data_IF_835505261139
#
_entry.id   IF_835505261139
#
_cell.length_a   1.000
_cell.length_b   1.000
_cell.length_c   1.000
_cell.angle_alpha   90.00
_cell.angle_beta   90.00
_cell.angle_gamma   90.00
#
_symmetry.space_group_name_H-M   'P 1'
#
loop_
_entity.id
_entity.type
_entity.pdbx_description
1 polymer ?
#
# COMPACT_ATOMS: atom_id res chain seq x y z
N UNK A 1 82.36 35.18 -12.92
CA UNK A 1 81.48 35.24 -12.06
C UNK A 1 79.98 35.94 -12.12
N UNK A 2 79.04 35.31 -11.40
CA UNK A 2 77.60 35.76 -11.68
C UNK A 2 77.02 36.90 -12.40
N UNK A 3 75.83 36.88 -12.84
CA UNK A 3 73.97 36.76 -12.58
C UNK A 3 73.80 37.54 -11.30
N UNK A 4 72.78 37.93 -11.40
CA UNK A 4 71.21 37.67 -12.55
C UNK A 4 70.46 39.20 -12.30
N UNK A 5 69.57 39.12 -12.90
CA UNK A 5 68.57 40.18 -13.29
C UNK A 5 67.46 40.10 -12.30
N UNK A 6 66.47 41.03 -11.98
CA UNK A 6 65.43 40.84 -11.58
C UNK A 6 64.06 40.41 -12.10
N UNK A 7 63.41 39.97 -11.02
CA UNK A 7 61.69 39.82 -11.18
C UNK A 7 61.31 40.20 -10.11
N UNK A 8 60.33 41.03 -10.01
CA UNK A 8 58.99 40.66 -10.45
C UNK A 8 57.90 40.26 -9.36
N UNK A 9 57.27 40.72 -8.64
CA UNK A 9 56.91 39.99 -7.40
C UNK A 9 55.24 40.04 -7.77
N UNK A 10 54.54 38.58 -7.73
CA UNK A 10 53.52 38.12 -7.81
C UNK A 10 52.51 37.89 -7.04
N UNK A 11 52.18 38.77 -5.99
CA UNK A 11 51.69 38.02 -4.80
C UNK A 11 49.96 37.31 -5.52
N UNK A 12 50.07 36.17 -5.49
CA UNK A 12 48.72 35.46 -5.48
C UNK A 12 48.25 34.47 -4.25
N UNK A 13 48.05 35.58 -3.38
CA UNK A 13 47.02 34.55 -2.51
C UNK A 13 45.60 34.44 -3.07
N UNK A 14 45.41 33.05 -3.95
CA UNK A 14 44.11 32.67 -3.98
C UNK A 14 43.37 31.73 -2.46
N UNK A 15 42.72 32.64 -1.91
CA UNK A 15 41.60 31.69 -0.82
C UNK A 15 41.06 31.50 -1.61
N UNK A 16 41.20 29.58 -0.98
CA UNK A 16 40.41 28.63 -1.72
C UNK A 16 38.99 28.63 -0.56
N UNK A 17 37.87 30.11 -0.99
CA UNK A 17 36.67 29.61 -0.05
C UNK A 17 35.99 28.62 -1.11
N UNK A 18 35.81 27.25 0.01
CA UNK A 18 35.27 26.35 -0.84
C UNK A 18 33.73 26.93 -0.84
N UNK A 19 32.87 27.48 -1.16
CA UNK A 19 31.76 27.95 -1.44
C UNK A 19 30.66 26.51 -1.54
N UNK A 20 30.43 25.69 -0.28
CA UNK A 20 29.55 24.69 -0.42
C UNK A 20 28.24 25.18 -0.90
N UNK A 21 28.11 24.94 -2.41
CA UNK A 21 27.08 25.23 -3.08
C UNK A 21 25.49 24.76 -2.17
N UNK A 22 24.85 24.66 -1.46
CA UNK A 22 23.72 24.38 -0.74
C UNK A 22 22.74 24.13 -1.61
N UNK A 23 22.36 24.26 -2.76
CA UNK A 23 21.70 23.96 -3.64
C UNK A 23 21.95 22.08 -4.16
N UNK A 24 22.89 21.92 -3.97
CA UNK A 24 22.76 20.31 -4.62
C UNK A 24 22.93 19.09 -3.56
N UNK A 25 22.85 19.55 -2.42
CA UNK A 25 22.14 18.38 -1.27
C UNK A 25 20.49 18.35 -0.78
N UNK A 26 20.26 19.57 -1.56
CA UNK A 26 18.75 19.80 -1.23
C UNK A 26 17.68 19.11 -2.23
N UNK A 27 18.25 18.99 -3.36
CA UNK A 27 17.55 18.18 -4.55
C UNK A 27 17.57 16.67 -4.25
N UNK A 28 18.95 16.02 -3.71
CA UNK A 28 19.37 14.98 -3.47
C UNK A 28 18.81 14.50 -2.13
N UNK A 29 17.69 15.23 -1.04
CA UNK A 29 17.42 14.59 -0.13
C UNK A 29 15.63 14.98 -0.75
N UNK A 30 15.44 15.51 -1.30
CA UNK A 30 13.52 15.93 -2.21
C UNK A 30 13.84 14.44 -2.88
N UNK A 31 14.87 13.88 -3.91
CA UNK A 31 14.57 12.36 -4.40
C UNK A 31 14.88 11.19 -3.73
N UNK A 32 14.97 11.15 -2.46
CA UNK A 32 15.15 10.15 -1.47
C UNK A 32 14.00 10.29 -0.87
N UNK A 33 13.15 11.40 -0.11
CA UNK A 33 11.69 11.32 0.38
C UNK A 33 10.64 10.74 -1.00
N UNK A 34 10.55 11.13 -2.24
CA UNK A 34 9.38 10.90 -3.14
C UNK A 34 9.80 9.22 -3.45
N UNK A 35 11.11 8.80 -3.67
CA UNK A 35 10.94 7.30 -3.71
C UNK A 35 10.79 6.54 -2.30
N UNK A 36 10.75 7.19 -1.22
CA UNK A 36 9.85 6.47 0.32
C UNK A 36 8.08 6.28 -0.03
N UNK A 37 7.62 7.06 -1.01
CA UNK A 37 6.04 7.18 -1.12
C UNK A 37 5.40 6.25 -2.00
N UNK A 38 6.70 5.48 -2.85
CA UNK A 38 5.90 4.62 -3.83
C UNK A 38 5.36 2.92 -3.02
N UNK A 39 4.42 3.28 -1.95
CA UNK A 39 4.24 1.67 -1.28
C UNK A 39 3.34 2.15 -0.20
N UNK A 40 2.53 3.10 -0.38
CA UNK A 40 1.28 3.09 -0.02
C UNK A 40 -0.35 3.41 -0.44
N UNK A 41 -1.03 3.32 0.45
CA UNK A 41 -2.17 2.90 0.09
C UNK A 41 -2.68 4.33 -0.78
N UNK A 42 -3.17 3.93 -2.31
CA UNK A 42 -3.66 4.96 -3.14
C UNK A 42 -4.57 5.01 -3.30
N UNK A 43 -5.79 6.24 -3.33
CA UNK A 43 -6.59 6.90 -3.15
C UNK A 43 -7.41 6.38 -4.53
N UNK A 44 -6.47 6.42 -5.63
CA UNK A 44 -6.55 5.90 -7.38
C UNK A 44 -7.12 4.98 -7.21
N UNK A 45 -6.02 3.99 -6.50
CA UNK A 45 -6.54 2.35 -7.17
C UNK A 45 -8.05 1.83 -6.00
N UNK A 46 -7.88 2.59 -4.75
CA UNK A 46 -9.31 2.37 -4.11
C UNK A 46 -10.30 2.82 -4.77
N UNK A 47 -10.36 4.34 -5.63
CA UNK A 47 -11.58 4.93 -5.92
C UNK A 47 -12.09 4.35 -7.47
N UNK A 48 -11.25 3.57 -7.60
CA UNK A 48 -11.08 2.82 -9.46
C UNK A 48 -12.16 1.65 -8.88
N UNK A 49 -12.61 1.39 -8.35
CA UNK A 49 -13.03 0.07 -7.71
C UNK A 49 -14.96 0.58 -7.77
N UNK A 50 -14.65 1.96 -7.20
CA UNK A 50 -16.64 2.38 -6.96
C UNK A 50 -17.36 1.66 -8.45
N UNK A 51 -18.42 1.86 -8.21
CA UNK A 51 -19.43 1.25 -9.31
C UNK A 51 -19.26 0.12 -10.02
N UNK A 52 -18.06 -0.61 -9.95
CA UNK A 52 -17.77 -2.04 -10.50
C UNK A 52 -18.52 -3.06 -9.95
N UNK A 53 -19.15 -3.79 -11.00
CA UNK A 53 -19.88 -5.12 -10.63
C UNK A 53 -18.65 -6.11 -9.80
N UNK A 54 -19.26 -6.22 -8.87
CA UNK A 54 -19.18 -7.80 -7.68
C UNK A 54 -18.27 -8.71 -9.00
N UNK A 55 -18.70 -9.30 -9.32
CA UNK A 55 -18.00 -10.01 -11.30
C UNK A 55 -17.14 -9.66 -10.98
N UNK A 56 -16.62 -8.72 -11.02
CA UNK A 56 -14.72 -8.16 -11.29
C UNK A 56 -13.83 -8.65 -10.16
N UNK A 57 -14.27 -8.62 -9.09
CA UNK A 57 -14.06 -8.98 -7.98
C UNK A 57 -13.02 -10.24 -7.87
N UNK A 58 -14.27 -11.13 -8.05
CA UNK A 58 -14.49 -12.86 -8.22
C UNK A 58 -13.99 -13.17 -9.49
N UNK A 59 -13.02 -12.45 -10.48
CA UNK A 59 -12.57 -12.90 -11.65
C UNK A 59 -11.17 -12.15 -11.27
N UNK A 60 -10.68 -11.03 -9.93
CA UNK A 60 -9.21 -10.55 -9.88
C UNK A 60 -8.45 -11.37 -9.37
N UNK A 61 -7.21 -11.28 -10.06
CA UNK A 61 -6.13 -12.35 -9.89
C UNK A 61 -5.97 -12.96 -8.35
N UNK A 62 -5.50 -11.46 -7.64
CA UNK A 62 -5.43 -11.43 -6.21
C UNK A 62 -6.70 -11.63 -5.29
N UNK A 63 -7.43 -11.42 -4.96
CA UNK A 63 -8.77 -11.79 -4.73
C UNK A 63 -9.19 -13.15 -4.67
N UNK A 64 -8.72 -13.86 -5.69
CA UNK A 64 -9.16 -15.40 -6.10
C UNK A 64 -8.17 -16.05 -5.07
N UNK A 65 -7.07 -15.27 -4.89
CA UNK A 65 -6.03 -16.07 -4.03
C UNK A 65 -5.92 -16.03 -2.37
N UNK A 66 -6.37 -15.01 -1.83
CA UNK A 66 -6.44 -14.63 -0.74
C UNK A 66 -8.11 -15.10 -0.06
N UNK A 67 -7.84 -15.71 1.50
CA UNK A 67 -9.07 -16.24 2.19
C UNK A 67 -10.18 -14.63 2.04
N UNK A 68 -11.51 -14.71 2.24
CA UNK A 68 -12.49 -13.68 1.69
C UNK A 68 -13.60 -14.50 3.30
N UNK A 69 -13.89 -13.32 3.95
CA UNK A 69 -15.33 -13.20 4.81
C UNK A 69 -16.60 -12.59 4.66
N UNK A 70 -17.45 -13.22 4.40
CA UNK A 70 -18.90 -12.38 3.73
C UNK A 70 -19.58 -12.39 4.79
N UNK A 71 -20.21 -10.92 5.01
CA UNK A 71 -20.90 -10.75 5.76
C UNK A 71 -22.28 -9.85 4.85
N UNK A 72 -23.43 -9.61 5.55
CA UNK A 72 -24.44 -8.51 5.26
C UNK A 72 -25.24 -7.85 6.73
N UNK A 73 -24.91 -6.25 5.96
CA UNK A 73 -25.52 -5.74 7.12
C UNK A 73 -26.66 -5.48 7.02
N UNK A 74 -27.55 -4.68 8.37
CA UNK A 74 -28.81 -4.54 8.51
C UNK A 74 -29.53 -4.13 7.44
N UNK A 75 -29.29 -2.78 6.56
CA UNK A 75 -29.08 -2.35 5.64
C UNK A 75 -29.19 -2.74 4.02
N UNK A 76 -28.92 -3.97 4.21
CA UNK A 76 -28.72 -4.89 2.87
C UNK A 76 -27.20 -4.78 2.21
N UNK A 77 -26.51 -4.30 3.01
CA UNK A 77 -25.33 -4.12 2.31
C UNK A 77 -24.45 -5.40 2.73
N UNK A 78 -23.62 -5.54 1.43
CA UNK A 78 -22.60 -6.80 1.35
C UNK A 78 -21.61 -6.44 1.85
N UNK A 79 -20.65 -7.15 2.89
CA UNK A 79 -19.42 -6.59 3.44
C UNK A 79 -18.40 -7.79 3.05
N UNK A 80 -17.43 -7.87 2.11
CA UNK A 80 -16.77 -8.81 1.58
C UNK A 80 -14.85 -8.43 1.98
N UNK A 81 -14.82 -9.13 2.85
CA UNK A 81 -13.37 -8.57 3.40
C UNK A 81 -12.39 -9.42 2.95
N UNK A 82 -11.44 -9.58 2.43
CA UNK A 82 -10.65 -10.39 1.52
C UNK A 82 -9.29 -10.23 2.54
N UNK A 83 -8.42 -11.04 3.00
CA UNK A 83 -7.40 -10.70 4.05
C UNK A 83 -6.23 -11.63 3.95
N UNK A 84 -5.44 -10.26 3.47
CA UNK A 84 -4.04 -10.75 3.14
C UNK A 84 -3.56 -10.83 4.31
N UNK A 85 -2.91 -12.40 4.95
CA UNK A 85 -1.90 -12.68 6.10
C UNK A 85 -2.03 -13.85 6.86
N UNK A 86 -1.36 -13.38 7.49
CA UNK A 86 -1.31 -15.10 8.43
C UNK A 86 -1.94 -15.42 9.11
N UNK A 87 -1.79 -17.07 9.82
CA UNK A 87 -2.96 -17.06 10.54
C UNK A 87 -4.46 -16.98 10.51
N UNK A 88 -4.66 -16.44 9.72
CA UNK A 88 -5.69 -15.76 9.32
C UNK A 88 -7.09 -16.91 10.00
N UNK A 89 -7.31 -18.23 9.47
CA UNK A 89 -7.57 -19.58 9.97
C UNK A 89 -7.76 -19.61 11.45
N UNK A 90 -7.12 -19.08 11.99
CA UNK A 90 -7.20 -19.08 13.93
C UNK A 90 -7.89 -18.44 13.71
N UNK A 91 -8.57 -17.86 13.51
CA UNK A 91 -9.59 -16.15 13.57
C UNK A 91 -11.25 -17.27 13.40
N UNK A 92 -11.13 -17.86 12.81
CA UNK A 92 -12.27 -18.45 12.02
C UNK A 92 -12.86 -20.09 13.40
N UNK A 93 -11.91 -20.12 14.07
CA UNK A 93 -12.16 -21.37 14.84
C UNK A 93 -11.82 -22.99 13.98
N UNK A 94 -10.46 -22.87 13.13
CA UNK A 94 -10.15 -23.36 12.14
C UNK A 94 -11.33 -24.08 10.69
N UNK A 95 -12.25 -23.35 10.88
CA UNK A 95 -12.96 -23.65 10.15
C UNK A 95 -12.39 -22.52 8.52
N UNK A 96 -12.42 -23.23 7.83
CA UNK A 96 -12.00 -22.71 6.08
C UNK A 96 -12.87 -21.48 5.58
N UNK A 97 -12.03 -20.68 6.80
CA UNK A 97 -12.30 -19.15 6.19
C UNK A 97 -13.83 -18.66 5.57
N UNK A 98 -14.90 -19.37 6.03
CA UNK A 98 -16.19 -18.99 5.52
C UNK A 98 -16.84 -18.92 3.96
N UNK A 99 -16.37 -20.09 3.62
CA UNK A 99 -17.45 -20.41 2.44
C UNK A 99 -18.31 -19.98 2.21
N UNK A 100 -19.33 -19.17 3.00
CA UNK A 100 -20.85 -18.81 3.13
C UNK A 100 -20.95 -17.57 3.61
N UNK A 101 -21.83 -16.65 3.93
CA UNK A 101 -22.58 -15.05 4.46
C UNK A 101 -22.38 -15.39 6.21
N UNK A 102 -21.71 -15.09 7.04
CA UNK A 102 -21.53 -15.31 7.91
C UNK A 102 -22.36 -13.98 8.67
N UNK A 103 -22.89 -13.81 10.28
CA UNK A 103 -23.90 -12.51 10.70
C UNK A 103 -23.02 -11.86 11.34
N UNK A 104 -22.87 -10.65 11.39
CA UNK A 104 -22.46 -9.61 11.74
C UNK A 104 -21.87 -9.62 13.26
N UNK A 105 -22.64 -10.39 14.41
CA UNK A 105 -21.67 -11.07 15.82
C UNK A 105 -20.43 -11.54 15.15
N UNK A 106 -20.95 -12.61 14.20
CA UNK A 106 -19.38 -13.26 14.10
C UNK A 106 -18.35 -12.72 12.84
N UNK A 107 -18.85 -11.65 12.22
CA UNK A 107 -17.94 -11.09 11.85
C UNK A 107 -16.84 -10.34 12.48
N UNK A 108 -17.48 -10.04 13.47
CA UNK A 108 -16.73 -8.57 14.63
C UNK A 108 -16.36 -9.02 15.44
N UNK A 109 -16.48 -10.70 15.86
CA UNK A 109 -15.89 -11.63 16.58
C UNK A 109 -14.17 -11.89 15.87
N UNK A 110 -14.51 -12.13 14.66
CA UNK A 110 -13.56 -12.29 13.70
C UNK A 110 -12.41 -11.34 13.52
N UNK A 111 -12.76 -9.36 13.24
CA UNK A 111 -12.30 -8.35 12.94
C UNK A 111 -11.64 -8.24 14.24
N UNK A 112 -11.83 -8.59 15.36
CA UNK A 112 -11.48 -8.57 16.71
C UNK A 112 -10.26 -9.03 16.57
N UNK A 113 -10.40 -10.81 16.63
CA UNK A 113 -9.17 -11.81 16.39
C UNK A 113 -8.03 -11.21 16.22
N UNK A 114 -8.53 -10.68 14.54
CA UNK A 114 -7.48 -10.43 13.76
C UNK A 114 -6.58 -9.36 13.93
N UNK A 115 -7.17 -8.61 14.87
CA UNK A 115 -6.69 -7.20 15.63
C UNK A 115 -5.07 -7.54 15.87
N UNK A 116 -4.70 -9.17 16.68
CA UNK A 116 -3.70 -9.48 17.26
C UNK A 116 -2.62 -10.10 16.05
N UNK A 117 -2.84 -10.10 14.83
CA UNK A 117 -2.33 -10.49 13.33
C UNK A 117 -2.10 -9.76 12.29
N UNK A 118 -0.63 -9.54 11.67
CA UNK A 118 -0.02 -9.10 10.83
C UNK A 118 -1.26 -9.07 9.39
N UNK A 119 -2.20 -8.75 9.39
CA UNK A 119 -2.70 -8.71 7.99
C UNK A 119 -3.16 -7.82 7.21
N UNK A 120 -3.56 -7.27 6.03
CA UNK A 120 -4.13 -6.63 5.10
C UNK A 120 -5.76 -7.16 4.66
N UNK A 121 -6.46 -6.20 5.79
CA UNK A 121 -7.73 -6.64 5.02
C UNK A 121 -8.40 -5.75 3.89
N UNK A 122 -8.74 -6.35 3.04
CA UNK A 122 -9.24 -5.75 2.08
C UNK A 122 -11.10 -5.53 1.82
N UNK A 123 -11.32 -4.60 2.08
CA UNK A 123 -13.19 -4.79 2.61
C UNK A 123 -13.64 -3.96 1.54
N UNK A 124 -14.64 -4.33 1.14
CA UNK A 124 -15.46 -4.24 -0.12
C UNK A 124 -17.07 -4.25 0.55
N UNK A 125 -17.20 -3.11 0.55
CA UNK A 125 -19.11 -2.74 0.65
C UNK A 125 -19.70 -2.56 -0.39
N UNK A 126 -20.86 -3.55 -0.79
CA UNK A 126 -21.50 -3.88 -2.15
C UNK A 126 -22.61 -3.39 -1.88
N UNK A 127 -23.54 -3.33 -2.37
CA UNK A 127 -25.30 -2.74 -2.99
C UNK A 127 -25.49 -2.87 -3.80
N UNK A 128 -26.53 -4.20 -4.84
CA UNK A 128 -27.02 -3.98 -5.84
C UNK A 128 -26.48 -4.67 -6.61
N UNK A 129 -25.12 -5.82 -6.02
CA UNK A 129 -24.30 -6.52 -7.16
C UNK A 129 -22.60 -5.20 -7.68
N UNK A 130 -22.72 -3.99 -6.93
CA UNK A 130 -22.03 -3.14 -7.12
C UNK A 130 -21.40 -2.93 -5.70
N UNK A 131 -19.45 -2.44 -6.38
CA UNK A 131 -19.02 -2.19 -5.37
C UNK A 131 -19.16 -0.33 -5.49
N UNK A 132 -19.70 -0.28 -3.88
CA UNK A 132 -20.29 1.37 -3.16
C UNK A 132 -18.45 1.87 -2.87
N UNK A 133 -17.90 0.69 -1.76
CA UNK A 133 -16.60 1.19 -1.28
C UNK A 133 -15.34 0.41 -1.50
N UNK A 134 -14.67 0.24 -1.66
CA UNK A 134 -13.64 -0.27 -1.01
C UNK A 134 -12.16 0.49 -0.50
N UNK A 135 -11.89 -0.20 0.78
CA UNK A 135 -11.18 0.44 1.81
C UNK A 135 -10.10 -0.84 2.27
N UNK A 136 -8.75 -0.50 2.61
CA UNK A 136 -7.93 -1.33 3.34
C UNK A 136 -7.42 -1.29 4.28
N UNK A 137 -7.13 -2.10 5.11
CA UNK A 137 -7.56 -1.65 6.87
C UNK A 137 -6.07 -2.74 7.35
N UNK A 138 -4.98 -2.40 8.03
CA UNK A 138 -3.91 -2.99 8.40
C UNK A 138 -4.28 -3.74 10.14
N UNK A 139 -3.73 -5.20 10.01
CA UNK A 139 -3.84 -5.32 11.47
C UNK A 139 -2.60 -5.58 12.39
N UNK A 140 -2.50 -5.37 13.39
CA UNK A 140 -1.41 -6.14 14.16
C UNK A 140 -0.03 -5.30 14.13
N UNK A 141 -0.18 -4.31 12.99
CA UNK A 141 0.87 -3.47 12.85
C UNK A 141 0.99 -3.62 11.52
N UNK A 142 0.45 -4.41 10.80
CA UNK A 142 0.80 -4.55 9.49
C UNK A 142 0.65 -3.13 8.80
N UNK A 143 1.43 -2.68 7.52
CA UNK A 143 1.01 -1.53 6.70
C UNK A 143 0.52 -1.75 5.00
N UNK A 144 -0.71 -1.06 4.78
CA UNK A 144 -1.00 -1.97 3.30
C UNK A 144 -0.60 -1.31 2.18
N UNK A 145 -0.27 -1.84 1.13
CA UNK A 145 -0.21 -1.12 0.21
C UNK A 145 -0.61 -1.62 -1.12
N UNK A 146 -1.29 -0.49 -2.16
CA UNK A 146 -2.32 -0.76 -3.37
C UNK A 146 -1.37 -0.03 -4.29
N UNK A 147 -1.38 -0.69 -5.99
CA UNK A 147 -0.62 -0.36 -6.73
C UNK A 147 -1.55 -0.60 -8.03
N UNK A 148 -1.41 -0.36 -8.99
CA UNK A 148 -1.73 -1.03 -10.28
C UNK A 148 -2.68 -2.07 -10.65
N UNK A 149 -1.41 -2.94 -9.93
CA UNK A 149 -2.47 -4.38 -9.96
C UNK A 149 -3.55 -4.73 -9.08
N UNK A 150 -3.83 -3.92 -8.35
CA UNK A 150 -5.17 -4.02 -7.17
C UNK A 150 -6.07 -3.24 -8.09
N UNK A 151 -5.97 -2.63 -9.37
CA UNK A 151 -7.13 -2.07 -10.08
C UNK A 151 -7.76 -2.97 -10.92
N UNK A 152 -9.19 -2.11 -11.31
CA UNK A 152 -9.84 -3.11 -11.89
C UNK A 152 -9.55 -3.74 -13.12
N UNK A 153 -10.01 -4.95 -13.80
CA UNK A 153 -9.18 -5.08 -15.17
C UNK A 153 -8.22 -5.75 -14.88
N UNK A 154 -7.14 -5.54 -14.52
CA UNK A 154 -5.28 -6.55 -14.36
C UNK A 154 -5.64 -7.52 -14.69
N UNK A 155 -5.35 -8.28 -15.46
CA UNK A 155 -4.82 -9.39 -15.70
C UNK A 155 -3.46 -9.82 -15.91
N UNK A 156 -2.27 -9.01 -15.41
CA UNK A 156 -0.99 -9.25 -15.25
C UNK A 156 -0.86 -10.62 -14.16
N UNK A 157 0.11 -11.54 -14.34
CA UNK A 157 1.14 -12.46 -13.50
C UNK A 157 1.75 -11.52 -12.49
N UNK A 158 1.02 -11.77 -10.87
CA UNK A 158 2.30 -11.47 -9.97
C UNK A 158 1.71 -12.23 -8.85
N UNK A 159 3.29 -11.88 -8.17
CA UNK A 159 2.97 -13.41 -7.24
C UNK A 159 2.83 -12.23 -6.43
N UNK A 160 1.44 -12.15 -5.59
CA UNK A 160 0.82 -11.78 -4.28
C UNK A 160 0.66 -12.18 -3.42
#
# INVERSE_FOLDING_TARGET
MSRAKGMKGRSRLLGDEVVVDLRLPALALIFISVALMAGCVSKQDLDSWQGIPVAELDKHPFFLTVPVVRTIASDGTEIRNYVNGQNVASCSGGGQIFKSTVDMASYSGFSSCMQKFQACNNIFYIKDGRVQQYITSGTGGSICMTDESMRPGFRGSKNF
#
